data_IF_544651104901
#
_entry.id   IF_544651104901
#
_cell.length_a   1.000
_cell.length_b   1.000
_cell.length_c   1.000
_cell.angle_alpha   90.00
_cell.angle_beta   90.00
_cell.angle_gamma   90.00
#
_symmetry.space_group_name_H-M   'P 1'
#
loop_
_entity.id
_entity.type
_entity.pdbx_description
1 polymer ?
#
# COMPACT_ATOMS: atom_id res chain seq x y z
N UNK A 1 10.83 -52.30 -40.84
CA UNK A 1 10.47 -51.20 -39.58
C UNK A 1 11.01 -50.43 -39.71
N UNK A 2 11.76 -49.65 -40.61
CA UNK A 2 12.69 -48.21 -40.76
C UNK A 2 12.06 -47.35 -41.88
N UNK A 3 11.57 -48.11 -42.68
CA UNK A 3 10.38 -47.75 -44.03
C UNK A 3 8.98 -47.21 -43.28
N UNK A 4 8.70 -47.85 -42.04
CA UNK A 4 7.09 -47.40 -41.52
C UNK A 4 7.17 -46.62 -40.99
N UNK A 5 8.69 -46.42 -39.94
CA UNK A 5 8.82 -45.18 -39.19
C UNK A 5 9.47 -43.95 -39.95
N UNK A 6 9.92 -43.98 -40.67
CA UNK A 6 10.11 -43.20 -41.80
C UNK A 6 8.54 -42.08 -42.34
N UNK A 7 8.15 -43.08 -42.73
CA UNK A 7 6.24 -42.42 -43.55
C UNK A 7 5.14 -42.42 -42.14
N UNK A 8 5.91 -42.34 -41.05
CA UNK A 8 5.04 -42.16 -39.92
C UNK A 8 5.58 -40.74 -39.51
N UNK A 9 6.56 -40.52 -39.85
CA UNK A 9 7.60 -39.16 -39.40
C UNK A 9 6.64 -38.17 -40.04
N UNK A 10 6.47 -38.32 -41.39
CA UNK A 10 6.60 -37.54 -42.15
C UNK A 10 5.29 -36.89 -42.22
N UNK A 11 3.90 -37.60 -42.15
CA UNK A 11 2.81 -37.05 -41.98
C UNK A 11 2.45 -36.79 -40.65
N UNK A 12 2.73 -37.18 -39.52
CA UNK A 12 2.69 -36.62 -38.18
C UNK A 12 2.48 -34.57 -38.63
N UNK A 13 3.76 -34.41 -38.78
CA UNK A 13 3.53 -32.86 -39.42
C UNK A 13 2.61 -31.90 -39.92
N UNK A 14 2.61 -32.68 -41.10
CA UNK A 14 1.19 -31.98 -42.13
C UNK A 14 -0.24 -31.98 -41.64
N UNK A 15 -0.74 -33.33 -40.37
CA UNK A 15 -1.67 -33.03 -40.06
C UNK A 15 -1.98 -32.50 -38.93
N UNK A 16 -0.60 -31.89 -38.41
CA UNK A 16 -0.93 -30.33 -37.36
C UNK A 16 -0.98 -29.75 -37.72
N UNK A 17 -0.60 -28.99 -39.22
CA UNK A 17 -0.99 -27.47 -39.57
C UNK A 17 -2.12 -26.96 -40.44
N UNK A 18 -2.41 -28.49 -41.07
CA UNK A 18 -3.97 -28.47 -41.07
C UNK A 18 -5.30 -28.13 -40.29
N UNK A 19 -4.89 -28.04 -39.33
CA UNK A 19 -5.90 -27.86 -38.33
C UNK A 19 -6.20 -26.39 -37.70
N UNK A 20 -6.59 -24.92 -38.40
CA UNK A 20 -7.06 -24.18 -38.05
C UNK A 20 -8.37 -24.44 -37.55
N UNK A 21 -8.58 -25.09 -36.26
CA UNK A 21 -10.43 -25.55 -36.44
C UNK A 21 -10.89 -24.12 -35.19
N UNK A 22 -11.48 -23.26 -35.79
CA UNK A 22 -12.90 -22.43 -35.59
C UNK A 22 -12.51 -21.78 -34.26
N UNK A 23 -11.73 -20.85 -34.53
CA UNK A 23 -12.48 -19.63 -33.00
C UNK A 23 -13.57 -19.05 -33.41
N UNK A 24 -14.60 -19.71 -33.27
CA UNK A 24 -16.15 -18.90 -33.18
C UNK A 24 -15.59 -18.29 -32.25
N UNK A 25 -15.91 -16.75 -32.47
CA UNK A 25 -16.28 -15.83 -31.49
C UNK A 25 -17.46 -15.52 -32.07
N UNK A 26 -18.55 -16.61 -31.35
CA UNK A 26 -20.20 -16.21 -31.30
C UNK A 26 -20.41 -14.76 -30.09
N UNK A 27 -20.61 -13.77 -31.19
CA UNK A 27 -20.74 -12.59 -30.18
C UNK A 27 -22.12 -13.29 -30.12
N UNK A 28 -22.44 -13.93 -28.90
CA UNK A 28 -23.72 -14.06 -27.82
C UNK A 28 -23.72 -12.43 -27.80
N UNK A 29 -24.92 -11.42 -28.32
CA UNK A 29 -25.67 -10.42 -28.13
C UNK A 29 -26.84 -10.69 -27.10
N UNK A 30 -26.41 -10.82 -25.42
CA UNK A 30 -26.91 -11.33 -24.47
C UNK A 30 -27.14 -9.74 -24.13
N UNK A 31 -28.87 -9.52 -24.30
CA UNK A 31 -29.28 -8.68 -23.66
C UNK A 31 -29.84 -8.75 -22.41
N UNK A 32 -29.02 -8.36 -21.64
CA UNK A 32 -28.82 -8.04 -20.03
C UNK A 32 -30.54 -7.02 -19.76
N UNK A 33 -31.38 -7.62 -19.63
CA UNK A 33 -32.22 -6.53 -19.27
C UNK A 33 -32.29 -6.70 -17.36
N UNK A 34 -31.15 -5.83 -17.55
CA UNK A 34 -31.31 -5.26 -16.21
C UNK A 34 -32.45 -5.06 -15.17
N UNK A 35 -33.41 -5.90 -14.62
CA UNK A 35 -34.05 -5.53 -14.33
C UNK A 35 -33.87 -4.85 -12.82
N UNK A 36 -34.29 -3.51 -12.24
CA UNK A 36 -34.01 -3.10 -11.07
C UNK A 36 -34.90 -3.44 -10.09
N UNK A 37 -34.01 -4.27 -9.34
CA UNK A 37 -34.74 -5.69 -8.55
C UNK A 37 -34.63 -4.28 -7.14
N UNK A 38 -35.32 -4.85 -5.89
CA UNK A 38 -35.09 -4.10 -5.23
C UNK A 38 -33.86 -5.04 -3.96
N UNK A 39 -32.73 -4.32 -3.44
CA UNK A 39 -31.64 -5.23 -3.14
C UNK A 39 -31.52 -4.66 -2.10
N UNK A 40 -31.57 -5.67 -1.13
CA UNK A 40 -30.48 -5.43 0.72
C UNK A 40 -29.34 -6.11 0.44
N UNK A 41 -28.38 -5.62 1.13
CA UNK A 41 -27.04 -6.13 1.57
C UNK A 41 -27.21 -5.69 3.37
N UNK A 42 -26.60 -6.44 4.09
CA UNK A 42 -26.52 -6.46 5.07
C UNK A 42 -24.45 -6.83 5.84
N UNK A 43 -23.86 -6.37 6.03
CA UNK A 43 -22.15 -6.72 6.61
C UNK A 43 -21.87 -6.06 7.45
N UNK A 44 -20.78 -6.87 8.07
CA UNK A 44 -20.07 -5.93 9.37
C UNK A 44 -18.80 -5.71 8.65
N UNK A 45 -18.29 -4.12 8.94
CA UNK A 45 -17.41 -3.36 8.77
C UNK A 45 -16.28 -3.31 10.35
N UNK A 46 -15.85 -4.49 10.40
CA UNK A 46 -15.01 -4.14 11.80
C UNK A 46 -15.83 -4.04 13.00
N UNK A 47 -15.68 -3.07 13.63
CA UNK A 47 -17.31 -2.99 14.68
C UNK A 47 -18.46 -2.56 14.55
N UNK A 48 -18.41 -2.16 13.24
CA UNK A 48 -20.15 -1.49 12.20
C UNK A 48 -20.96 -2.54 11.68
N UNK A 49 -21.86 -2.67 12.00
CA UNK A 49 -22.87 -3.09 11.30
C UNK A 49 -23.51 -1.93 10.06
N UNK A 50 -23.31 -2.03 8.97
CA UNK A 50 -24.01 -1.46 7.84
C UNK A 50 -25.12 -2.43 7.06
N UNK A 51 -26.15 -1.75 6.79
CA UNK A 51 -27.21 -2.15 6.45
C UNK A 51 -27.64 -1.75 5.33
N UNK A 52 -27.42 -2.14 3.89
CA UNK A 52 -27.54 -0.80 2.27
C UNK A 52 -28.89 -1.71 1.80
N UNK A 53 -29.94 -0.34 1.25
CA UNK A 53 -30.84 -0.56 0.33
C UNK A 53 -31.34 0.19 -0.52
N UNK A 54 -31.21 -0.83 -1.61
CA UNK A 54 -31.71 -0.13 -3.43
C UNK A 54 -33.02 -0.52 -3.87
N UNK A 55 -33.79 0.54 -3.40
CA UNK A 55 -35.03 0.33 -3.93
C UNK A 55 -35.31 0.46 -5.96
N UNK A 56 -35.99 0.19 -6.34
CA UNK A 56 -36.44 -0.04 -7.69
C UNK A 56 -36.83 1.34 -8.60
N UNK A 57 -37.05 2.66 -7.54
CA UNK A 57 -36.57 3.44 -7.99
C UNK A 57 -35.38 4.30 -7.70
N UNK A 58 -34.55 3.75 -7.54
CA UNK A 58 -33.06 4.36 -7.58
C UNK A 58 -32.65 4.75 -5.76
N UNK A 59 -33.59 4.86 -5.21
CA UNK A 59 -33.52 5.31 -3.91
C UNK A 59 -32.47 4.58 -3.16
N UNK A 60 -31.19 5.25 -2.32
CA UNK A 60 -30.52 4.57 -1.60
C UNK A 60 -30.58 5.24 -0.31
N UNK A 61 -30.89 3.76 0.70
CA UNK A 61 -30.66 4.00 2.17
C UNK A 61 -29.07 2.74 2.62
N UNK A 62 -28.30 3.62 3.50
CA UNK A 62 -27.39 2.91 3.57
C UNK A 62 -27.43 3.62 5.63
N UNK A 63 -27.56 2.69 6.48
CA UNK A 63 -27.91 2.88 7.96
C UNK A 63 -26.77 1.97 8.60
N UNK A 64 -25.48 2.67 9.44
CA UNK A 64 -24.44 2.59 9.71
C UNK A 64 -24.75 2.10 11.75
N UNK A 65 -24.20 1.13 11.90
CA UNK A 65 -24.17 1.03 13.29
C UNK A 65 -23.02 0.26 13.89
N UNK A 66 -22.19 1.54 14.96
CA UNK A 66 -20.65 0.99 15.01
C UNK A 66 -21.18 0.68 16.57
N UNK A 67 -20.82 -0.49 17.26
CA UNK A 67 -20.36 -0.21 18.39
C UNK A 67 -19.42 0.32 19.01
N UNK A 68 -19.41 1.17 20.02
CA UNK A 68 -18.69 2.09 20.31
C UNK A 68 -17.55 1.05 20.92
N UNK A 69 -15.99 1.13 20.62
CA UNK A 69 -14.91 0.57 21.53
C UNK A 69 -14.75 1.35 22.67
N UNK A 70 -15.32 0.22 23.76
CA UNK A 70 -14.43 1.16 25.26
C UNK A 70 -13.53 1.97 24.53
N UNK A 71 -13.33 3.17 24.97
CA UNK A 71 -12.19 4.70 24.98
C UNK A 71 -10.88 3.67 25.94
N UNK A 72 -9.94 3.01 24.60
CA UNK A 72 -8.78 2.48 25.46
C UNK A 72 -7.84 3.64 26.16
N UNK A 73 -7.79 3.77 27.44
CA UNK A 73 -7.22 4.41 28.08
C UNK A 73 -5.72 4.75 27.62
N UNK A 74 -5.38 5.25 26.18
CA UNK A 74 -3.88 5.01 25.89
C UNK A 74 -3.42 6.27 27.11
N UNK A 75 -2.34 5.35 27.92
CA UNK A 75 -1.55 6.01 28.73
C UNK A 75 -0.55 6.45 27.57
N UNK A 76 -0.24 7.75 27.50
CA UNK A 76 1.27 8.39 26.96
C UNK A 76 2.53 7.95 27.30
N UNK A 77 3.32 7.51 26.14
CA UNK A 77 4.43 6.86 26.99
C UNK A 77 5.56 7.85 27.52
N UNK A 78 6.64 7.62 28.25
CA UNK A 78 6.96 9.09 28.73
C UNK A 78 8.60 9.41 28.20
N UNK A 79 8.58 10.48 27.66
CA UNK A 79 9.47 11.16 26.52
C UNK A 79 10.60 11.82 27.79
N UNK A 80 11.97 10.79 27.71
CA UNK A 80 13.05 10.86 28.45
C UNK A 80 13.82 11.89 27.58
N UNK A 81 14.20 13.27 27.78
CA UNK A 81 14.70 14.46 27.42
C UNK A 81 16.31 14.36 27.99
N UNK A 82 17.44 13.99 27.17
CA UNK A 82 18.75 14.15 27.12
C UNK A 82 19.09 15.57 28.05
N UNK A 83 19.63 15.49 28.87
CA UNK A 83 20.55 16.93 29.52
C UNK A 83 20.74 17.72 28.44
N UNK A 84 21.29 19.18 28.81
CA UNK A 84 22.33 20.31 27.52
C UNK A 84 23.31 19.80 28.05
N UNK A 85 24.25 19.80 27.06
CA UNK A 85 25.66 19.56 27.08
C UNK A 85 26.71 20.64 27.62
N UNK A 86 27.47 20.46 28.41
CA UNK A 86 28.16 21.45 29.29
C UNK A 86 28.99 22.39 28.48
N UNK A 87 28.80 23.66 28.42
CA UNK A 87 30.02 24.41 27.59
C UNK A 87 31.02 24.88 28.23
N UNK A 88 31.93 24.88 27.68
CA UNK A 88 33.41 25.16 28.77
C UNK A 88 33.77 26.33 28.42
N UNK A 89 33.60 27.26 28.99
CA UNK A 89 34.59 28.21 28.51
C UNK A 89 36.04 28.40 28.67
N UNK A 90 37.18 28.38 28.00
CA UNK A 90 38.48 28.68 28.39
C UNK A 90 38.95 29.97 28.25
N UNK A 91 39.84 30.23 29.44
CA UNK A 91 39.97 31.25 29.98
C UNK A 91 40.75 32.34 29.06
N UNK A 92 40.56 33.29 28.87
CA UNK A 92 41.12 34.04 27.97
C UNK A 92 42.51 34.58 28.25
N UNK A 93 43.61 34.71 27.72
CA UNK A 93 44.77 34.94 28.10
C UNK A 93 44.84 36.44 28.54
N UNK A 94 45.02 36.75 29.72
CA UNK A 94 45.28 38.64 29.90
C UNK A 94 46.80 38.54 29.19
N UNK A 95 46.47 39.55 28.51
CA UNK A 95 48.03 40.11 28.06
C UNK A 95 48.80 40.59 28.47
N UNK A 96 49.94 39.77 28.44
CA UNK A 96 51.57 40.40 28.83
C UNK A 96 52.11 41.99 28.92
N UNK A 97 52.04 42.47 29.52
CA UNK A 97 52.57 43.87 29.33
C UNK A 97 54.15 44.21 29.66
N UNK A 98 54.82 44.12 29.11
CA UNK A 98 56.68 44.03 29.22
C UNK A 98 57.09 45.67 29.08
N UNK A 99 57.11 45.89 30.40
CA UNK A 99 58.03 47.22 30.69
C UNK A 99 59.36 47.07 30.31
N UNK A 100 59.70 48.30 29.57
CA UNK A 100 60.95 48.47 28.20
C UNK A 100 61.90 49.19 28.77
N UNK A 101 62.20 49.16 30.47
CA UNK A 101 63.03 50.25 31.08
C UNK A 101 64.29 49.26 31.14
N UNK A 102 65.08 49.91 30.32
CA UNK A 102 66.81 49.76 30.25
C UNK A 102 67.44 50.64 31.09
N UNK A 103 67.94 49.98 32.06
CA UNK A 103 68.98 50.48 32.78
C UNK A 103 70.47 50.14 32.61
N UNK A 104 71.43 51.20 31.94
CA UNK A 104 72.51 51.06 32.04
C UNK A 104 73.05 51.81 33.06
N UNK A 105 74.14 50.92 33.57
CA UNK A 105 75.38 51.06 34.98
C UNK A 105 76.47 51.75 34.53
N UNK A 106 77.51 52.52 34.77
CA UNK A 106 78.09 53.47 34.36
C UNK A 106 79.50 52.14 34.64
#
# INVERSE_FOLDING_TARGET
MKKTLALVSICLPMALIATPLTSLAHDRHHHHHHHKREHKEEYWDGQCKVERKWKSNGEYKEKRKCRSRPAAYHVPQPVYMAPPQPVYVAPQPQGLVIDSRIVLRP
#
